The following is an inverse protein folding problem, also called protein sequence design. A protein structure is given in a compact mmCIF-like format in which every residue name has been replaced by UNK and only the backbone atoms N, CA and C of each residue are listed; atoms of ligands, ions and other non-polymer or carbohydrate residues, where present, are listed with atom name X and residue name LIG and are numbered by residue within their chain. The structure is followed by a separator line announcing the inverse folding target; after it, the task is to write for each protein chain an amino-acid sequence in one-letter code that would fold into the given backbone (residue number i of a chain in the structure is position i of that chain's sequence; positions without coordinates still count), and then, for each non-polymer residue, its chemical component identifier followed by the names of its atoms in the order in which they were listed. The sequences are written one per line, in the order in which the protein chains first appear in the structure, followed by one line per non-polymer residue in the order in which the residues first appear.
data_IF_118871335154
#
_entry.id   IF_118871335154
#
_cell.length_a   1.000
_cell.length_b   1.000
_cell.length_c   1.000
_cell.angle_alpha   90.00
_cell.angle_beta   90.00
_cell.angle_gamma   90.00
#
_symmetry.space_group_name_H-M   'P 1'
#
loop_
_entity.id
_entity.type
_entity.pdbx_description
1 polymer ?
#
# COMPACT_ATOMS: atom_id res chain seq x y z
N UNK A 1 -17.88 5.69 -14.19
CA UNK A 1 -15.92 5.47 -14.64
C UNK A 1 -16.01 5.41 -13.22
N UNK A 2 -15.83 4.28 -12.72
CA UNK A 2 -15.77 3.72 -11.16
C UNK A 2 -14.50 3.04 -11.44
N UNK A 3 -13.12 4.42 -11.19
CA UNK A 3 -12.13 3.97 -11.09
C UNK A 3 -11.51 3.72 -10.40
N UNK A 4 -10.65 2.70 -10.13
CA UNK A 4 -9.95 1.46 -9.26
C UNK A 4 -9.22 3.01 -7.71
N UNK A 5 -9.36 2.68 -7.07
CA UNK A 5 -8.31 3.54 -5.75
C UNK A 5 -8.38 2.82 -4.96
N UNK A 6 -7.14 2.58 -3.90
CA UNK A 6 -6.74 2.27 -2.78
C UNK A 6 -6.41 3.16 -1.63
N UNK A 7 -6.52 2.49 0.08
CA UNK A 7 -6.03 3.05 0.82
C UNK A 7 -4.96 2.63 1.30
N UNK A 8 -4.04 2.92 1.73
CA UNK A 8 -3.09 2.50 2.33
C UNK A 8 -2.37 2.93 4.19
N UNK A 9 -2.30 2.42 4.84
CA UNK A 9 -2.06 3.27 6.25
C UNK A 9 -0.30 2.90 6.02
N UNK A 10 0.78 3.86 6.62
CA UNK A 10 2.00 4.12 6.31
C UNK A 10 2.89 3.67 7.45
N UNK A 11 3.92 2.34 7.52
CA UNK A 11 4.52 2.56 8.73
C UNK A 11 5.72 4.05 8.69
N UNK A 12 5.38 5.09 9.43
CA UNK A 12 5.77 6.56 9.96
C UNK A 12 6.67 6.44 10.89
N UNK A 13 7.34 5.04 11.56
CA UNK A 13 8.63 5.09 12.58
C UNK A 13 9.63 5.14 11.76
N UNK A 14 10.04 4.99 10.95
CA UNK A 14 11.30 4.80 10.07
C UNK A 14 11.76 6.25 9.67
N UNK A 15 12.76 6.86 10.20
CA UNK A 15 13.44 8.03 9.45
C UNK A 15 13.04 8.03 7.94
N UNK A 16 12.75 8.98 7.48
CA UNK A 16 12.84 9.51 5.65
C UNK A 16 11.79 8.11 5.03
N UNK A 17 10.86 7.64 5.60
CA UNK A 17 9.52 7.06 4.95
C UNK A 17 8.78 7.56 4.00
N UNK A 18 8.62 8.52 3.94
CA UNK A 18 8.00 9.28 3.05
C UNK A 18 8.21 9.51 1.85
N UNK A 19 9.69 9.54 1.94
CA UNK A 19 11.06 9.32 0.72
C UNK A 19 11.20 8.31 0.44
N UNK A 20 11.00 6.74 0.62
CA UNK A 20 10.91 5.55 0.23
C UNK A 20 9.45 5.48 -0.37
N UNK A 21 8.54 5.83 0.18
CA UNK A 21 7.22 5.90 0.19
C UNK A 21 6.96 6.90 -1.33
N UNK A 22 7.05 7.56 -1.31
CA UNK A 22 7.11 8.84 -2.79
C UNK A 22 8.38 8.14 -3.71
N UNK A 23 9.17 7.49 -3.54
CA UNK A 23 10.14 6.79 -5.01
C UNK A 23 9.70 5.41 -4.83
N UNK A 24 8.95 4.69 -4.08
CA UNK A 24 8.56 3.19 -4.31
C UNK A 24 6.74 3.61 -5.15
N UNK A 25 6.35 4.66 -4.76
CA UNK A 25 5.29 5.10 -5.95
C UNK A 25 5.36 5.47 -6.96
N UNK A 26 6.42 6.50 -6.87
CA UNK A 26 6.53 7.27 -8.48
C UNK A 26 7.41 6.05 -9.36
N UNK A 27 7.44 5.31 -9.12
CA UNK A 27 8.31 3.81 -10.05
C UNK A 27 6.52 3.08 -10.93
N UNK A 28 6.03 3.01 -10.00
CA UNK A 28 4.38 2.43 -10.90
C UNK A 28 3.91 3.30 -11.73
N UNK A 29 3.68 2.65 -12.64
CA UNK A 29 3.23 2.97 -14.32
C UNK A 29 1.77 2.78 -14.16
N UNK A 30 0.79 4.19 -14.59
CA UNK A 30 -0.64 3.97 -14.59
C UNK A 30 -1.07 4.39 -13.37
N UNK A 31 -0.63 4.97 -11.95
CA UNK A 31 -1.29 5.56 -10.97
C UNK A 31 -0.75 6.36 -10.61
N UNK A 32 -2.03 7.24 -9.80
CA UNK A 32 -2.06 8.87 -9.54
C UNK A 32 -2.15 8.70 -7.47
N UNK A 33 -1.20 8.94 -6.99
CA UNK A 33 -0.81 8.70 -5.41
C UNK A 33 -1.18 10.00 -4.79
N UNK A 34 -1.05 10.07 -3.52
CA UNK A 34 -1.21 11.44 -2.72
C UNK A 34 -0.77 10.72 -0.88
N UNK A 35 0.04 10.96 -0.86
CA UNK A 35 0.71 10.59 0.61
C UNK A 35 0.31 11.96 1.98
N UNK A 36 -0.66 11.67 2.46
CA UNK A 36 -0.56 12.25 3.98
C UNK A 36 0.13 11.79 5.13
N UNK A 37 1.27 13.07 5.02
CA UNK A 37 2.16 12.98 6.33
C UNK A 37 1.76 13.15 7.65
N UNK A 38 0.63 13.88 8.22
CA UNK A 38 0.11 13.81 9.18
C UNK A 38 -0.62 12.62 9.99
N UNK A 39 -1.47 11.80 9.14
CA UNK A 39 -2.30 10.84 9.14
C UNK A 39 -1.41 9.59 8.76
N UNK A 40 -0.22 9.84 8.32
CA UNK A 40 0.51 8.88 7.66
C UNK A 40 -0.40 7.42 6.98
N UNK A 41 -0.79 8.37 5.89
CA UNK A 41 -1.66 7.34 4.80
C UNK A 41 -1.24 8.17 3.48
N UNK A 42 -1.20 6.97 2.55
CA UNK A 42 -1.03 6.86 1.04
C UNK A 42 -2.61 6.51 0.48
N UNK A 43 -2.95 7.54 -0.23
CA UNK A 43 -3.91 7.31 -1.27
C UNK A 43 -3.56 7.29 -3.08
N UNK A 44 -3.78 6.03 -3.46
CA UNK A 44 -3.33 5.51 -4.90
C UNK A 44 -4.68 5.30 -5.24
N UNK A 45 -4.55 5.65 -6.59
CA UNK A 45 -5.56 5.39 -7.67
C UNK A 45 -5.03 5.08 -9.29
N UNK A 46 -5.59 4.19 -9.90
CA UNK A 46 -5.04 3.85 -10.94
C UNK A 46 -4.94 2.27 -11.42
N UNK A 47 -4.75 1.86 -12.40
CA UNK A 47 -4.46 0.93 -12.52
C UNK A 47 -3.58 0.03 -12.38
N UNK A 48 -4.13 -0.12 -10.65
CA UNK A 48 -2.85 -1.45 -10.28
C UNK A 48 -3.74 -2.11 -9.45
N UNK A 49 -2.80 -3.39 -9.54
CA UNK A 49 -3.65 -4.28 -8.43
C UNK A 49 -3.07 -4.20 -6.91
N UNK A 50 -4.16 -4.52 -5.96
CA UNK A 50 -3.49 -3.40 -4.68
C UNK A 50 -2.77 -4.84 -3.69
N UNK A 51 -2.96 -6.35 -3.94
CA UNK A 51 -1.86 -7.11 -3.84
C UNK A 51 -0.32 -6.41 -4.18
N UNK A 52 -0.26 -6.36 -4.83
CA UNK A 52 1.41 -6.01 -6.52
C UNK A 52 1.84 -4.56 -5.24
N UNK A 53 0.98 -3.40 -5.35
CA UNK A 53 1.32 -2.62 -4.79
C UNK A 53 2.22 -3.05 -3.33
N UNK A 54 1.05 -3.55 -2.44
CA UNK A 54 1.56 -4.30 -1.45
C UNK A 54 3.04 -5.03 -0.96
N UNK A 55 3.18 -5.85 -2.08
CA UNK A 55 4.60 -6.57 -2.21
C UNK A 55 5.56 -5.27 -3.02
N UNK A 56 5.57 -4.44 -3.81
CA UNK A 56 6.71 -3.37 -3.50
C UNK A 56 6.85 -2.74 -2.53
N UNK A 57 5.96 -2.47 -1.84
CA UNK A 57 5.58 -2.01 -0.33
C UNK A 57 6.75 -2.63 0.36
N UNK A 58 6.17 -3.50 0.31
CA UNK A 58 6.78 -4.91 1.73
C UNK A 58 8.66 -4.89 1.21
N UNK A 59 9.01 -5.31 -0.20
CA UNK A 59 10.08 -5.38 -0.87
C UNK A 59 10.92 -3.73 -0.94
N UNK A 60 10.55 -2.71 -0.52
CA UNK A 60 11.39 -1.97 0.25
C UNK A 60 11.81 -1.35 1.77
N UNK A 61 11.30 -2.71 1.99
CA UNK A 61 11.28 -2.45 3.77
C UNK A 61 10.45 -1.85 4.78
N UNK A 62 9.11 -1.18 3.62
CA UNK A 62 8.43 -0.31 4.53
C UNK A 62 6.91 -0.86 4.81
N UNK A 63 6.35 -1.34 5.81
CA UNK A 63 5.36 -1.46 6.50
C UNK A 63 4.47 -1.63 5.97
N UNK A 64 3.08 -1.50 5.28
CA UNK A 64 2.53 -0.91 4.64
C UNK A 64 0.94 -1.65 5.19
N UNK A 65 -0.42 -1.24 5.63
CA UNK A 65 -1.88 -1.61 6.17
C UNK A 65 -2.69 -1.25 5.25
N UNK A 66 -3.25 -1.98 4.33
CA UNK A 66 -4.18 -1.60 3.34
C UNK A 66 -5.46 -1.87 4.25
N UNK A 67 -5.65 -0.22 4.31
CA UNK A 67 -7.22 0.09 4.61
C UNK A 67 -8.29 0.45 3.94
N UNK A 68 -8.71 0.59 2.81
CA UNK A 68 -9.18 0.24 1.85
C UNK A 68 -8.79 0.06 0.20
N UNK A 69 -9.83 -0.52 0.06
CA UNK A 69 -9.75 -0.69 -1.84
C UNK A 69 -11.56 -0.89 -2.17
N UNK A 70 -11.23 0.27 -3.27
CA UNK A 70 -12.42 0.32 -3.88
C UNK A 70 -11.69 -0.30 -5.37
N UNK A 71 -12.16 -1.43 -6.09
CA UNK A 71 -11.77 -1.96 -6.89
C UNK A 71 -13.48 -2.36 -7.70
N UNK A 72 -14.18 -1.71 -8.72
CA UNK A 72 -15.14 -2.07 -9.24
C UNK A 72 -15.79 -3.57 -9.01
N UNK A 73 -14.47 -4.62 -8.98
CA UNK A 73 -14.96 -5.32 -8.63
C UNK A 73 -14.90 -5.78 -6.92
N UNK A 74 -16.67 -6.34 -6.63
CA UNK A 74 -16.68 -6.00 -5.50
C UNK A 74 -15.89 -6.03 -3.72
N UNK A 75 -16.74 -4.79 -3.44
CA UNK A 75 -16.26 -4.43 -2.28
C UNK A 75 -16.17 -5.16 -1.11
N UNK A 76 -15.02 -6.14 -1.16
CA UNK A 76 -14.37 -6.52 0.17
C UNK A 76 -13.95 -5.20 0.90
N UNK A 77 -14.01 -5.31 2.11
CA UNK A 77 -13.63 -4.61 3.16
C UNK A 77 -12.45 -5.78 3.63
N UNK A 78 -11.20 -5.66 3.04
CA UNK A 78 -9.86 -5.75 3.40
C UNK A 78 -10.26 -5.77 5.12
N UNK A 79 -11.03 -5.60 5.95
CA UNK A 79 -10.46 -5.22 7.53
C UNK A 79 -8.98 -5.99 7.26
N UNK A 80 -7.99 -5.10 7.45
CA UNK A 80 -6.49 -5.28 7.94
C UNK A 80 -6.41 -6.47 8.98
N UNK A 81 -6.21 -7.55 8.67
CA UNK A 81 -6.08 -8.57 9.76
C UNK A 81 -4.24 -8.24 9.63
N UNK A 82 -4.26 -7.41 10.60
CA UNK A 82 -2.38 -7.31 10.75
C UNK A 82 -1.81 -8.12 10.20
N UNK A 83 -0.87 -8.25 8.69
CA UNK A 83 -0.20 -9.60 8.60
C UNK A 83 0.99 -8.59 9.46
N UNK A 84 1.22 -9.23 10.47
CA UNK A 84 2.03 -9.43 11.49
C UNK A 84 2.64 -10.54 10.32
N UNK A 85 4.13 -10.41 10.20
CA UNK A 85 4.60 -11.53 9.20
C UNK A 85 5.08 -12.50 10.35
N UNK A 86 4.21 -12.92 10.64
CA UNK A 86 4.07 -14.52 11.13
C UNK A 86 5.61 -15.12 9.95
N UNK A 87 6.70 -15.17 10.83
CA UNK A 87 7.77 -15.95 10.12
C UNK A 87 7.33 -16.61 8.71
N UNK A 88 7.35 -16.32 7.62
CA UNK A 88 7.66 -16.75 6.52
C UNK A 88 8.86 -17.50 6.80
N UNK A 89 9.43 -18.55 7.26
CA UNK A 89 10.06 -19.65 7.65
C UNK A 89 10.55 -20.03 6.20
N UNK A 90 11.49 -20.03 5.33
CA UNK A 90 11.80 -20.64 4.72
C UNK A 90 12.09 -22.06 4.75
N UNK A 91 11.22 -22.98 3.94
CA UNK A 91 11.05 -24.70 4.02
C UNK A 91 10.39 -25.14 3.55
N UNK A 92 11.88 -25.56 2.70
CA UNK A 92 11.42 -26.58 1.93
C UNK A 92 10.91 -26.39 -0.30
#
# INVERSE_FOLDING_TARGET
MEGNWCCEKLDTSSSGWHKTMTEVLSKIKGVSYTIDAQAGIAHVSGTIDPNTLMKLLAQSGKHAELLRVNSGYKHQFYTAKLVAIANYRNGQ
#
